data_IF_316111663401
#
_entry.id   IF_316111663401
#
_cell.length_a   1.000
_cell.length_b   1.000
_cell.length_c   1.000
_cell.angle_alpha   90.00
_cell.angle_beta   90.00
_cell.angle_gamma   90.00
#
_symmetry.space_group_name_H-M   'P 1'
#
loop_
_entity.id
_entity.type
_entity.pdbx_description
1 polymer ?
#
# COMPACT_ATOMS: atom_id res chain seq x y z
N UNK A 1 -25.20 22.38 17.19
CA UNK A 1 -26.53 22.77 16.41
C UNK A 1 -26.60 21.18 15.25
N UNK A 2 -27.67 20.88 15.48
CA UNK A 2 -28.43 19.92 14.47
C UNK A 2 -29.20 20.87 13.40
N UNK A 3 -29.20 20.39 12.13
CA UNK A 3 -30.34 20.72 11.46
C UNK A 3 -29.53 20.65 9.79
N UNK A 4 -30.04 20.30 9.22
CA UNK A 4 -31.23 19.45 8.55
C UNK A 4 -31.03 18.65 7.53
N UNK A 5 -31.75 17.04 7.32
CA UNK A 5 -31.72 16.47 6.02
C UNK A 5 -32.80 17.29 5.09
N UNK A 6 -32.52 17.76 4.21
CA UNK A 6 -34.05 18.00 3.27
C UNK A 6 -34.48 17.24 2.15
N UNK A 7 -34.78 16.69 2.02
CA UNK A 7 -35.84 15.71 1.06
C UNK A 7 -37.26 16.93 1.09
N UNK A 8 -36.77 17.23 -0.06
CA UNK A 8 -38.43 17.13 -1.27
C UNK A 8 -38.43 17.36 -2.71
N UNK A 9 -39.27 16.14 -2.72
CA UNK A 9 -39.63 15.54 -3.80
C UNK A 9 -39.91 16.44 -5.22
N UNK A 10 -40.71 15.66 -6.50
CA UNK A 10 -41.37 16.32 -6.79
C UNK A 10 -41.32 17.38 -8.30
N UNK A 11 -41.30 16.56 -9.24
CA UNK A 11 -41.75 17.16 -10.70
C UNK A 11 -41.87 15.54 -11.27
N UNK A 12 -42.88 14.95 -11.68
CA UNK A 12 -43.44 14.07 -12.69
C UNK A 12 -42.84 14.65 -14.07
N UNK A 13 -42.67 13.90 -14.92
CA UNK A 13 -42.96 14.14 -16.05
C UNK A 13 -42.90 12.53 -17.11
N UNK A 14 -43.62 11.67 -17.07
CA UNK A 14 -43.90 10.58 -17.76
C UNK A 14 -43.75 11.43 -19.45
N UNK A 15 -42.52 10.92 -19.68
CA UNK A 15 -42.58 10.99 -21.51
C UNK A 15 -42.01 9.42 -21.72
N UNK A 16 -42.79 8.84 -23.07
CA UNK A 16 -42.59 7.48 -23.42
C UNK A 16 -41.46 7.09 -23.76
N UNK A 17 -41.58 5.38 -23.30
CA UNK A 17 -40.32 4.85 -24.05
C UNK A 17 -39.92 5.15 -25.42
N UNK A 18 -38.38 5.21 -25.85
CA UNK A 18 -37.57 4.92 -26.75
C UNK A 18 -37.27 3.87 -27.09
N UNK A 19 -38.28 3.08 -28.18
CA UNK A 19 -38.39 1.29 -28.49
C UNK A 19 -36.76 1.19 -28.49
N UNK A 20 -36.29 -0.38 -27.75
CA UNK A 20 -35.66 -1.14 -27.72
C UNK A 20 -35.00 -1.10 -29.29
N UNK A 21 -34.02 -0.65 -29.27
CA UNK A 21 -32.88 -1.07 -30.60
C UNK A 21 -31.85 -2.13 -29.94
N UNK A 22 -32.19 -3.59 -30.05
CA UNK A 22 -31.55 -4.55 -29.54
C UNK A 22 -30.37 -4.35 -30.63
N UNK A 23 -29.38 -3.40 -30.14
CA UNK A 23 -27.92 -4.04 -31.03
C UNK A 23 -27.26 -5.13 -30.02
N UNK A 24 -27.41 -6.50 -30.48
CA UNK A 24 -27.12 -7.33 -29.95
C UNK A 24 -25.48 -6.81 -30.75
N UNK A 25 -24.50 -6.65 -29.80
CA UNK A 25 -23.27 -6.47 -29.85
C UNK A 25 -22.89 -7.20 -28.95
N UNK A 26 -22.58 -8.72 -29.84
CA UNK A 26 -21.72 -9.67 -29.24
C UNK A 26 -20.95 -9.50 -28.80
N UNK A 27 -20.88 -9.04 -26.70
CA UNK A 27 -19.83 -8.82 -26.26
C UNK A 27 -18.49 -9.77 -26.45
N UNK A 28 -17.87 -9.89 -27.71
CA UNK A 28 -16.85 -10.78 -27.87
C UNK A 28 -15.82 -11.48 -26.90
N UNK A 29 -16.32 -12.28 -26.74
CA UNK A 29 -15.84 -13.14 -24.90
C UNK A 29 -14.20 -12.79 -25.16
N UNK A 30 -14.00 -11.57 -24.43
CA UNK A 30 -12.20 -10.97 -24.68
C UNK A 30 -11.67 -12.66 -23.49
N UNK A 31 -11.01 -13.52 -24.39
CA UNK A 31 -10.27 -14.30 -24.01
C UNK A 31 -8.93 -14.03 -23.06
N UNK A 32 -9.01 -14.12 -21.49
CA UNK A 32 -8.01 -14.32 -20.89
C UNK A 32 -7.04 -15.10 -20.87
N UNK A 33 -5.72 -14.40 -21.51
CA UNK A 33 -4.69 -15.41 -21.49
C UNK A 33 -4.16 -15.69 -20.02
N UNK A 34 -4.33 -16.54 -19.43
CA UNK A 34 -4.39 -17.42 -18.00
C UNK A 34 -2.33 -17.69 -17.83
N UNK A 35 -1.92 -17.99 -18.71
CA UNK A 35 -0.49 -18.53 -19.07
C UNK A 35 0.22 -16.54 -18.83
N UNK A 36 -0.63 -15.72 -19.80
CA UNK A 36 0.23 -14.40 -19.98
C UNK A 36 0.09 -14.01 -18.63
N UNK A 37 -0.89 -14.22 -17.98
CA UNK A 37 -1.36 -13.71 -16.57
C UNK A 37 -0.42 -13.88 -15.48
N UNK A 38 0.20 -15.22 -15.84
CA UNK A 38 0.74 -16.18 -14.78
C UNK A 38 2.49 -15.54 -14.73
N UNK A 39 2.43 -15.76 -16.20
CA UNK A 39 3.96 -14.80 -16.36
C UNK A 39 4.37 -13.53 -15.93
N UNK A 40 3.42 -12.75 -15.93
CA UNK A 40 3.13 -10.98 -15.26
C UNK A 40 3.17 -11.71 -13.81
N UNK A 41 2.14 -12.19 -13.37
CA UNK A 41 2.75 -12.39 -12.02
C UNK A 41 3.96 -12.62 -11.16
N UNK A 42 4.04 -13.55 -11.94
CA UNK A 42 5.35 -14.30 -11.25
C UNK A 42 6.52 -13.70 -11.43
N UNK A 43 6.91 -12.78 -12.66
CA UNK A 43 7.68 -11.71 -12.88
C UNK A 43 7.85 -10.24 -11.99
N UNK A 44 6.99 -9.83 -11.35
CA UNK A 44 6.44 -8.94 -10.17
C UNK A 44 6.93 -9.56 -9.10
N UNK A 45 6.26 -10.87 -8.83
CA UNK A 45 6.35 -11.59 -7.28
C UNK A 45 8.12 -11.67 -7.24
N UNK A 46 8.40 -11.77 -8.06
CA UNK A 46 10.00 -12.26 -8.13
C UNK A 46 10.89 -11.19 -8.08
N UNK A 47 10.58 -9.80 -8.77
CA UNK A 47 11.08 -8.76 -8.91
C UNK A 47 11.27 -8.12 -7.71
N UNK A 48 9.73 -7.75 -6.86
CA UNK A 48 10.02 -7.24 -5.75
C UNK A 48 10.30 -8.21 -4.29
N UNK A 49 10.35 -9.75 -4.68
CA UNK A 49 11.15 -10.69 -3.20
C UNK A 49 12.72 -10.27 -3.99
N UNK A 50 13.10 -10.06 -5.00
CA UNK A 50 14.98 -9.90 -5.50
C UNK A 50 15.12 -8.63 -4.80
N UNK A 51 14.54 -7.57 -4.50
CA UNK A 51 14.86 -6.38 -3.87
C UNK A 51 14.82 -6.98 -2.17
N UNK A 52 16.25 -6.43 -1.64
CA UNK A 52 16.17 -7.21 -0.02
C UNK A 52 15.53 -5.88 0.45
N UNK A 53 14.63 -6.02 1.60
CA UNK A 53 13.65 -5.44 2.10
C UNK A 53 14.63 -4.51 3.10
N UNK A 54 15.28 -3.21 2.04
CA UNK A 54 15.81 -2.18 2.20
C UNK A 54 15.48 -2.06 3.93
N UNK A 55 16.43 -2.78 5.13
CA UNK A 55 16.82 -2.87 7.00
C UNK A 55 16.01 -1.16 6.67
N UNK A 56 15.13 -0.73 7.00
CA UNK A 56 14.14 0.35 6.91
C UNK A 56 14.54 0.82 9.19
N UNK A 57 15.77 2.25 9.14
CA UNK A 57 15.76 1.93 10.68
C UNK A 57 15.12 3.42 10.77
N UNK A 58 14.80 3.74 12.06
CA UNK A 58 14.30 5.13 12.58
C UNK A 58 15.27 5.34 13.30
N UNK A 59 15.92 6.43 13.62
CA UNK A 59 17.00 7.18 14.30
C UNK A 59 15.93 8.01 15.79
N UNK A 60 16.50 7.26 16.60
CA UNK A 60 16.50 7.57 18.05
C UNK A 60 17.20 8.77 18.71
N UNK A 61 16.74 9.88 18.42
CA UNK A 61 17.84 10.56 18.97
C UNK A 61 17.25 11.80 20.62
N UNK A 62 18.15 12.00 21.39
CA UNK A 62 18.09 13.21 22.04
C UNK A 62 18.89 14.18 21.84
N UNK A 63 18.54 15.32 22.09
CA UNK A 63 19.55 16.42 22.24
C UNK A 63 20.73 16.50 22.50
N UNK A 64 20.61 15.99 23.88
CA UNK A 64 21.71 15.92 24.56
C UNK A 64 22.46 14.59 24.78
N UNK A 65 22.16 13.80 24.15
CA UNK A 65 23.44 12.51 23.96
C UNK A 65 24.14 12.17 23.03
N UNK A 66 25.05 12.06 22.68
CA UNK A 66 26.16 11.97 22.19
C UNK A 66 26.20 10.65 21.48
N UNK A 67 25.36 9.86 21.89
CA UNK A 67 25.35 8.55 20.93
C UNK A 67 23.88 8.46 19.69
N UNK A 68 24.31 7.65 18.77
CA UNK A 68 23.57 7.27 17.46
C UNK A 68 22.70 6.31 17.49
N UNK A 69 21.16 6.34 18.25
CA UNK A 69 20.04 5.23 18.52
C UNK A 69 19.84 4.93 17.24
N UNK A 70 19.44 3.81 16.75
CA UNK A 70 18.33 2.88 15.70
C UNK A 70 17.76 2.00 16.26
N UNK A 71 16.27 1.83 15.66
CA UNK A 71 15.59 0.58 15.95
C UNK A 71 15.77 -0.08 14.38
N UNK A 72 15.70 -1.67 13.84
CA UNK A 72 15.34 -1.52 12.47
C UNK A 72 14.19 -2.05 12.94
N UNK A 73 13.19 -1.51 11.56
CA UNK A 73 11.37 -1.55 11.98
C UNK A 73 10.80 -2.46 11.70
N UNK A 74 11.89 -3.56 11.31
CA UNK A 74 11.60 -4.92 10.54
C UNK A 74 11.73 -5.82 11.85
N UNK A 75 12.81 -6.14 12.17
CA UNK A 75 13.11 -6.81 13.31
C UNK A 75 12.76 -6.26 15.35
N UNK A 76 12.88 -4.88 14.85
CA UNK A 76 12.87 -4.26 15.93
C UNK A 76 14.05 -4.33 17.20
N UNK A 77 15.18 -4.72 16.71
CA UNK A 77 16.27 -4.30 17.50
C UNK A 77 16.90 -3.19 17.55
N UNK A 78 17.76 -2.93 18.60
CA UNK A 78 17.60 -1.56 19.02
C UNK A 78 19.55 -1.76 18.95
N UNK A 79 19.70 -0.82 18.00
CA UNK A 79 21.74 -0.36 17.84
C UNK A 79 21.99 0.94 18.13
N UNK A 80 22.92 0.48 19.35
CA UNK A 80 24.08 2.40 19.17
C UNK A 80 25.29 2.15 18.27
N UNK A 81 25.31 3.40 18.13
CA UNK A 81 26.56 3.65 17.16
C UNK A 81 27.30 4.91 17.82
N UNK A 82 28.71 4.20 17.80
CA UNK A 82 29.70 5.55 18.42
C UNK A 82 30.38 5.78 17.38
N UNK A 83 30.57 7.07 17.33
CA UNK A 83 31.23 8.02 16.39
C UNK A 83 32.91 7.79 16.93
N UNK A 84 33.14 7.95 17.88
CA UNK A 84 34.53 7.29 18.93
C UNK A 84 35.22 6.35 18.68
N UNK A 85 34.40 5.48 18.72
CA UNK A 85 35.33 4.11 18.63
C UNK A 85 34.38 3.04 17.20
N UNK A 86 33.63 4.08 15.97
CA UNK A 86 33.43 3.54 14.94
C UNK A 86 32.86 2.02 15.02
N UNK A 87 32.00 2.10 15.86
CA UNK A 87 31.45 0.57 16.37
C UNK A 87 29.80 0.72 16.43
N UNK A 88 29.39 -0.41 16.02
CA UNK A 88 28.18 -0.71 16.38
C UNK A 88 27.93 -1.67 17.27
N UNK A 89 27.07 -1.34 18.24
CA UNK A 89 26.69 -2.43 19.32
C UNK A 89 25.09 -2.90 19.36
N UNK A 90 24.53 -4.04 19.20
CA UNK A 90 23.47 -4.39 19.27
C UNK A 90 23.28 -4.16 21.40
N UNK A 91 22.15 -3.62 21.35
CA UNK A 91 21.19 -2.96 23.05
C UNK A 91 20.16 -3.85 23.22
N UNK A 92 19.32 -4.24 22.44
CA UNK A 92 17.70 -4.99 22.68
C UNK A 92 17.94 -5.73 21.14
N UNK A 93 16.71 -6.75 21.51
CA UNK A 93 16.47 -7.71 20.42
C UNK A 93 14.99 -8.35 21.15
N UNK A 94 14.73 -8.48 20.55
CA UNK A 94 12.85 -8.86 20.62
C UNK A 94 13.17 -10.53 20.05
N UNK A 95 13.57 -11.64 21.59
CA UNK A 95 13.55 -13.30 21.91
C UNK A 95 12.20 -13.40 21.92
#
# INVERSE_FOLDING_TARGET
MFLGCSSESFLSREDPAPEEKSENKDSEAVSLDYERIREIMNTIVNDNQAQPIAAHYQFICDENERWIYRCNILTGEIECFSMSSNKLRLLSSIK
#
